data_IF_683622420051
#
_entry.id   IF_683622420051
#
_cell.length_a   1.000
_cell.length_b   1.000
_cell.length_c   1.000
_cell.angle_alpha   90.00
_cell.angle_beta   90.00
_cell.angle_gamma   90.00
#
_symmetry.space_group_name_H-M   'P 1'
#
loop_
_entity.id
_entity.type
_entity.pdbx_description
1 polymer ?
#
# COMPACT_ATOMS: atom_id res chain seq x y z
N UNK A 1 27.46 -25.21 -29.31
CA UNK A 1 26.48 -24.21 -29.46
C UNK A 1 25.51 -24.42 -28.04
N UNK A 2 24.90 -23.89 -26.93
CA UNK A 2 25.16 -22.59 -26.89
C UNK A 2 23.82 -21.32 -27.09
N UNK A 3 23.18 -21.69 -25.81
CA UNK A 3 22.06 -21.37 -25.06
C UNK A 3 21.24 -22.07 -23.90
N UNK A 4 20.75 -21.50 -23.13
CA UNK A 4 20.50 -20.49 -22.21
C UNK A 4 20.25 -20.93 -21.12
N UNK A 5 19.87 -20.35 -19.89
CA UNK A 5 19.11 -20.37 -19.03
C UNK A 5 17.91 -20.04 -18.53
N UNK A 6 16.85 -20.50 -17.44
CA UNK A 6 15.90 -19.78 -17.12
C UNK A 6 14.50 -20.37 -16.73
N UNK A 7 13.37 -20.40 -16.11
CA UNK A 7 13.45 -19.23 -14.63
C UNK A 7 13.40 -20.76 -13.56
N UNK A 8 13.79 -20.53 -11.93
CA UNK A 8 12.88 -20.79 -11.18
C UNK A 8 11.97 -20.14 -10.85
N UNK A 9 11.19 -20.01 -10.17
CA UNK A 9 9.37 -19.50 -9.46
C UNK A 9 9.44 -18.84 -8.68
N UNK A 10 10.41 -17.32 -8.95
CA UNK A 10 10.55 -16.04 -8.65
C UNK A 10 8.92 -16.05 -8.37
N UNK A 11 8.61 -16.19 -6.57
CA UNK A 11 6.98 -15.03 -6.16
C UNK A 11 7.81 -13.71 -5.89
N UNK A 12 7.26 -12.80 -6.82
CA UNK A 12 7.45 -11.35 -6.73
C UNK A 12 6.55 -11.17 -5.00
N UNK A 13 7.47 -10.81 -4.57
CA UNK A 13 6.95 -10.05 -3.24
C UNK A 13 6.15 -9.05 -3.69
N UNK A 14 5.13 -8.77 -3.47
CA UNK A 14 4.14 -7.49 -3.36
C UNK A 14 4.78 -6.46 -2.79
N UNK A 15 5.60 -5.24 -3.28
CA UNK A 15 5.95 -4.28 -3.05
C UNK A 15 4.67 -3.12 -2.97
N UNK A 16 3.71 -3.21 -1.91
CA UNK A 16 2.48 -2.74 -2.28
C UNK A 16 2.16 -1.42 -0.73
N UNK A 17 3.42 -1.91 0.48
CA UNK A 17 3.27 -1.81 1.81
C UNK A 17 4.33 -0.33 1.39
N UNK A 18 4.41 -0.13 -0.01
CA UNK A 18 5.86 1.14 -0.06
C UNK A 18 5.09 2.17 -0.05
N UNK A 19 4.23 2.62 -0.92
CA UNK A 19 2.89 3.88 -1.29
C UNK A 19 2.61 4.65 0.13
N UNK A 20 1.47 3.71 0.97
CA UNK A 20 0.91 4.01 2.13
C UNK A 20 1.93 4.91 3.09
N UNK A 21 3.40 4.20 2.66
CA UNK A 21 4.08 4.30 3.86
C UNK A 21 4.99 5.95 3.61
N UNK A 22 5.12 5.95 2.00
CA UNK A 22 5.58 7.08 1.69
C UNK A 22 4.74 8.44 1.95
N UNK A 23 3.22 8.65 2.08
CA UNK A 23 2.36 9.67 2.16
C UNK A 23 2.57 9.80 3.53
N UNK A 24 2.79 9.15 4.21
CA UNK A 24 2.90 9.28 5.92
C UNK A 24 4.12 10.23 6.34
N UNK A 25 5.20 10.27 5.59
CA UNK A 25 6.37 10.50 5.16
C UNK A 25 6.59 11.77 4.92
N UNK A 26 5.07 12.29 4.27
CA UNK A 26 5.35 13.96 3.71
C UNK A 26 4.70 15.06 4.16
N UNK A 27 3.52 14.24 5.70
CA UNK A 27 3.17 15.31 6.43
C UNK A 27 4.41 15.32 7.17
N UNK A 28 4.54 16.72 7.75
CA UNK A 28 5.44 17.06 8.98
C UNK A 28 4.64 16.55 10.29
N UNK A 29 5.31 16.57 11.14
CA UNK A 29 4.51 16.06 12.84
C UNK A 29 4.01 16.81 13.03
N UNK A 30 3.25 16.86 13.93
CA UNK A 30 1.96 18.10 14.70
C UNK A 30 3.13 19.04 15.70
N UNK A 31 4.17 17.99 16.14
CA UNK A 31 5.22 18.99 17.12
C UNK A 31 6.04 19.38 16.06
N UNK A 32 6.39 19.72 14.96
CA UNK A 32 7.24 20.29 14.02
C UNK A 32 6.56 21.65 13.40
N UNK A 33 5.16 21.27 13.74
CA UNK A 33 4.37 23.01 12.58
C UNK A 33 4.73 24.35 13.71
N UNK A 34 4.71 25.03 12.76
CA UNK A 34 4.70 26.14 13.66
C UNK A 34 3.65 26.53 14.20
N UNK A 35 3.75 27.01 15.89
CA UNK A 35 2.88 26.54 16.71
C UNK A 35 1.83 28.21 16.40
N UNK A 36 0.89 28.63 16.91
CA UNK A 36 0.01 29.94 17.77
C UNK A 36 -0.70 29.57 18.34
N UNK A 37 -0.54 30.00 19.89
CA UNK A 37 -1.53 29.78 20.56
C UNK A 37 -3.25 30.40 20.62
N UNK A 38 -4.11 29.67 21.17
CA UNK A 38 -5.37 30.60 20.62
C UNK A 38 -5.54 31.73 21.28
N UNK A 39 -4.66 32.28 22.08
CA UNK A 39 -4.94 33.72 22.87
C UNK A 39 -3.77 34.85 21.75
N UNK A 40 -3.34 33.59 20.91
CA UNK A 40 -2.52 34.60 19.90
C UNK A 40 -3.52 34.74 18.60
N UNK A 41 -4.25 34.16 18.29
CA UNK A 41 -5.36 33.79 17.26
C UNK A 41 -6.14 35.00 17.73
N UNK A 42 -6.58 34.91 18.93
CA UNK A 42 -7.79 36.46 19.82
C UNK A 42 -7.06 37.65 19.12
N UNK A 43 -5.36 37.60 19.80
CA UNK A 43 -5.04 39.12 19.60
C UNK A 43 -4.46 39.49 18.25
N UNK A 44 -3.99 38.66 17.22
CA UNK A 44 -3.84 39.01 16.17
C UNK A 44 -4.35 38.95 14.96
N UNK A 45 -5.91 38.74 15.92
CA UNK A 45 -7.04 37.88 14.63
C UNK A 45 -6.93 37.20 13.33
N UNK A 46 -7.69 37.04 12.61
CA UNK A 46 -7.71 35.76 11.77
C UNK A 46 -6.59 36.14 10.56
N UNK A 47 -6.73 37.78 10.14
CA UNK A 47 -5.52 38.44 9.09
C UNK A 47 -4.36 37.91 9.67
N UNK A 48 -3.93 37.29 10.78
CA UNK A 48 -2.55 37.20 11.30
C UNK A 48 -2.09 36.13 11.12
N UNK A 49 -3.29 35.43 11.47
CA UNK A 49 -3.29 33.84 11.57
C UNK A 49 -2.89 33.42 9.97
N UNK A 50 -3.32 34.17 8.95
CA UNK A 50 -3.71 33.85 7.37
C UNK A 50 -1.99 34.23 7.37
N UNK A 51 -1.67 35.17 7.76
CA UNK A 51 -0.25 36.20 7.18
C UNK A 51 0.91 34.78 7.62
N UNK A 52 0.78 34.10 8.81
CA UNK A 52 1.64 32.85 9.09
C UNK A 52 1.26 32.23 8.03
N UNK A 53 -0.13 31.46 8.19
CA UNK A 53 -0.39 30.47 6.86
C UNK A 53 0.28 30.33 5.66
N UNK A 54 0.44 31.78 4.87
CA UNK A 54 0.13 32.44 3.69
C UNK A 54 1.95 32.53 3.39
N UNK A 55 2.73 32.39 4.73
CA UNK A 55 4.57 32.31 4.81
C UNK A 55 5.00 31.15 4.99
N UNK A 56 3.93 29.91 5.60
CA UNK A 56 4.36 28.25 6.19
C UNK A 56 3.92 27.40 5.64
N UNK A 57 2.51 28.00 4.87
CA UNK A 57 1.76 27.03 4.45
C UNK A 57 0.58 26.00 5.45
N UNK A 58 1.32 26.30 7.05
CA UNK A 58 0.61 25.32 7.35
C UNK A 58 0.46 25.66 9.10
N UNK A 59 -0.11 25.42 10.17
CA UNK A 59 0.25 26.02 11.28
C UNK A 59 -0.88 25.36 12.22
N UNK A 60 0.19 24.96 12.97
CA UNK A 60 -1.24 24.46 14.35
C UNK A 60 -1.06 25.39 14.97
N UNK A 61 -2.90 25.28 15.78
CA UNK A 61 -3.50 26.28 16.69
C UNK A 61 -3.68 25.39 18.28
N UNK A 62 -2.44 26.10 19.43
CA UNK A 62 -2.64 25.45 20.57
C UNK A 62 -3.55 25.84 21.65
N UNK A 63 -4.17 25.71 22.68
CA UNK A 63 -4.79 25.72 23.58
C UNK A 63 -3.73 25.31 25.12
N UNK A 64 -3.64 26.48 26.16
CA UNK A 64 -2.53 25.78 26.85
C UNK A 64 -1.25 24.81 26.76
N UNK A 65 -0.83 24.76 25.58
CA UNK A 65 0.35 24.30 24.73
C UNK A 65 -0.55 22.78 24.18
N UNK A 66 -1.33 22.67 24.33
CA UNK A 66 -2.10 21.45 24.06
C UNK A 66 -2.36 21.55 21.69
N UNK A 67 -2.44 20.94 21.16
CA UNK A 67 -2.35 20.84 19.54
C UNK A 67 -4.28 20.71 19.76
N UNK A 68 -4.80 21.65 19.34
CA UNK A 68 -6.56 21.58 18.90
C UNK A 68 -6.65 21.63 17.57
N UNK A 69 -5.96 22.20 16.93
CA UNK A 69 -6.53 22.23 15.39
C UNK A 69 -5.26 22.56 14.56
N UNK A 70 -5.03 22.53 13.12
CA UNK A 70 -3.92 22.40 12.59
C UNK A 70 -4.90 23.07 11.59
N UNK A 71 -4.52 24.45 10.61
CA UNK A 71 -5.46 25.68 9.69
C UNK A 71 -3.96 25.10 8.90
N UNK A 72 -4.34 24.76 7.31
CA UNK A 72 -3.97 24.70 6.23
C UNK A 72 -3.82 25.58 5.06
N UNK A 73 -3.49 26.02 4.20
CA UNK A 73 -3.80 26.67 2.99
C UNK A 73 -4.64 25.88 2.38
N UNK A 74 -5.56 26.13 1.55
CA UNK A 74 -6.80 25.68 0.61
C UNK A 74 -5.62 24.32 -0.31
N UNK A 75 -4.17 25.30 -1.02
CA UNK A 75 -3.22 24.48 -2.22
C UNK A 75 -2.87 23.23 -1.42
N UNK A 76 -2.29 23.44 0.21
CA UNK A 76 -2.25 22.40 0.67
C UNK A 76 -2.62 21.28 1.21
N UNK A 77 -3.96 21.52 1.82
CA UNK A 77 -4.93 21.26 1.72
C UNK A 77 -5.71 20.06 0.59
N UNK A 78 -5.34 20.76 -0.68
CA UNK A 78 -6.15 19.95 -2.27
C UNK A 78 -4.94 18.90 -2.59
N UNK A 79 -3.77 19.49 -1.99
CA UNK A 79 -2.75 18.58 -2.46
C UNK A 79 -2.29 17.45 -1.68
N UNK A 80 -2.68 17.03 -0.41
CA UNK A 80 -2.90 15.73 0.24
C UNK A 80 -4.07 15.25 -0.05
N UNK A 81 -5.37 16.11 -0.14
CA UNK A 81 -6.37 15.34 -0.53
C UNK A 81 -6.70 14.73 -1.72
N UNK A 82 -5.68 15.16 -2.83
CA UNK A 82 -5.36 14.43 -4.11
C UNK A 82 -4.27 13.31 -3.46
N UNK A 83 -3.35 13.48 -3.31
CA UNK A 83 -2.43 12.08 -2.82
C UNK A 83 -2.94 11.28 -1.94
N UNK A 84 -3.62 11.51 -1.35
CA UNK A 84 -4.43 10.14 -0.75
C UNK A 84 -5.28 9.50 -1.63
N UNK A 85 -6.11 10.29 -2.38
CA UNK A 85 -6.91 9.83 -3.64
C UNK A 85 -5.99 8.73 -4.51
N UNK A 86 -5.39 9.54 -4.75
CA UNK A 86 -3.87 8.59 -5.93
C UNK A 86 -3.18 7.49 -4.79
N UNK A 87 -2.75 7.28 -3.79
CA UNK A 87 -2.67 6.56 -3.03
C UNK A 87 -3.63 5.39 -2.59
N UNK A 88 -5.17 5.31 -2.53
CA UNK A 88 -6.31 5.23 -2.51
C UNK A 88 -6.68 3.99 -3.76
N UNK A 89 -6.30 4.47 -5.22
CA UNK A 89 -6.58 4.36 -6.31
C UNK A 89 -5.17 3.36 -6.76
N UNK A 90 -4.25 3.96 -6.43
CA UNK A 90 -2.85 2.23 -6.82
C UNK A 90 -3.01 1.56 -5.68
N UNK A 91 -4.40 1.41 -4.79
CA UNK A 91 -4.35 0.36 -3.97
C UNK A 91 -5.10 -0.56 -4.20
N UNK A 92 -6.35 -0.18 -4.90
CA UNK A 92 -7.48 -0.54 -5.39
C UNK A 92 -7.04 -1.47 -6.66
N UNK A 93 -6.81 -0.71 -7.88
CA UNK A 93 -5.85 -1.43 -8.62
C UNK A 93 -5.54 -2.50 -8.78
N UNK A 94 -4.35 -2.39 -7.41
CA UNK A 94 -3.73 -4.08 -7.16
C UNK A 94 -4.38 -4.68 -6.64
N UNK A 95 -5.36 -4.52 -5.67
CA UNK A 95 -6.42 -5.46 -5.18
C UNK A 95 -6.85 -5.90 -6.33
N UNK A 96 -7.66 -5.50 -6.95
CA UNK A 96 -8.23 -5.85 -8.34
C UNK A 96 -7.53 -6.43 -9.11
N UNK A 97 -6.64 -6.49 -8.88
CA UNK A 97 -5.32 -7.42 -10.19
C UNK A 97 -5.12 -8.45 -9.66
N UNK A 98 -5.14 -8.20 -7.85
CA UNK A 98 -5.20 -9.97 -7.13
C UNK A 98 -6.12 -10.98 -7.13
N UNK A 99 -7.25 -10.37 -7.12
CA UNK A 99 -9.02 -10.61 -7.09
C UNK A 99 -9.15 -11.55 -8.19
N UNK A 100 -8.24 -10.41 -9.76
CA UNK A 100 -8.69 -11.24 -11.08
C UNK A 100 -8.01 -12.83 -11.18
N UNK A 101 -6.71 -12.14 -10.66
CA UNK A 101 -5.84 -13.78 -10.55
C UNK A 101 -6.24 -14.59 -9.44
N UNK A 102 -7.24 -14.45 -9.00
CA UNK A 102 -7.42 -15.45 -7.39
C UNK A 102 -8.61 -15.99 -8.50
N UNK A 103 -9.92 -15.54 -9.47
CA UNK A 103 -11.16 -15.81 -9.79
C UNK A 103 -10.76 -16.58 -10.70
N UNK A 104 -9.78 -16.48 -11.78
CA UNK A 104 -8.65 -17.24 -12.79
C UNK A 104 -8.98 -18.31 -12.12
N UNK A 105 -8.27 -18.13 -11.14
CA UNK A 105 -7.18 -19.59 -10.56
C UNK A 105 -8.47 -20.34 -10.18
N UNK A 106 -9.42 -20.10 -9.71
CA UNK A 106 -10.40 -21.18 -9.39
C UNK A 106 -11.56 -21.29 -9.84
N UNK A 107 -11.87 -20.83 -11.44
CA UNK A 107 -12.56 -20.60 -12.32
C UNK A 107 -11.93 -22.43 -13.15
N UNK A 108 -10.26 -22.50 -12.80
CA UNK A 108 -9.27 -23.34 -13.68
C UNK A 108 -9.59 -25.01 -12.50
N UNK A 109 -10.26 -25.04 -11.73
CA UNK A 109 -10.21 -26.01 -10.66
C UNK A 109 -11.96 -26.03 -10.70
N UNK A 110 -12.51 -25.55 -11.02
CA UNK A 110 -14.53 -25.05 -11.19
C UNK A 110 -14.48 -26.27 -12.46
N UNK A 111 -14.05 -25.71 -13.36
CA UNK A 111 -13.70 -26.40 -14.70
C UNK A 111 -14.48 -28.08 -15.08
N UNK A 112 -15.24 -28.07 -15.48
CA UNK A 112 -16.41 -29.86 -15.54
C UNK A 112 -15.23 -30.85 -15.71
N UNK A 113 -13.85 -30.55 -16.66
CA UNK A 113 -12.90 -31.32 -16.80
C UNK A 113 -11.80 -31.26 -15.33
N UNK A 114 -12.04 -30.66 -14.60
CA UNK A 114 -10.72 -30.31 -13.56
C UNK A 114 -10.81 -31.79 -12.47
N UNK A 115 -11.81 -32.27 -12.15
CA UNK A 115 -12.12 -33.02 -11.53
C UNK A 115 -11.31 -35.08 -12.34
N UNK A 116 -11.43 -34.81 -13.41
CA UNK A 116 -10.54 -35.46 -14.64
C UNK A 116 -9.54 -35.76 -14.68
N UNK A 117 -8.84 -34.08 -15.08
CA UNK A 117 -7.37 -33.87 -14.72
C UNK A 117 -6.61 -34.26 -13.47
N UNK A 118 -6.97 -33.94 -12.16
CA UNK A 118 -6.83 -34.07 -11.36
C UNK A 118 -6.35 -35.98 -11.24
N UNK A 119 -7.46 -36.70 -11.40
CA UNK A 119 -7.38 -38.01 -11.89
C UNK A 119 -5.80 -38.38 -12.69
N UNK A 120 -6.28 -38.11 -13.81
CA UNK A 120 -4.80 -37.92 -14.73
C UNK A 120 -3.64 -37.75 -14.26
N UNK A 121 -3.45 -36.89 -13.41
CA UNK A 121 -1.85 -36.80 -12.68
C UNK A 121 -1.94 -37.52 -11.81
N UNK A 122 -2.94 -37.67 -11.08
CA UNK A 122 -2.42 -38.94 -9.60
C UNK A 122 -2.55 -40.33 -10.39
N UNK A 123 -2.99 -40.65 -11.73
CA UNK A 123 -3.08 -41.87 -12.37
C UNK A 123 -1.52 -41.75 -13.33
N UNK A 124 -1.13 -40.52 -13.28
CA UNK A 124 0.37 -40.80 -14.35
C UNK A 124 1.36 -41.35 -13.37
N UNK A 125 2.49 -42.82 -13.78
CA UNK A 125 3.08 -43.38 -13.40
C UNK A 125 4.48 -41.84 -12.87
N UNK A 126 4.70 -41.65 -11.65
CA UNK A 126 5.59 -41.02 -10.82
C UNK A 126 7.14 -41.04 -11.90
N UNK A 127 7.55 -39.81 -12.86
CA UNK A 127 8.81 -39.84 -13.04
C UNK A 127 9.42 -39.50 -12.45
N UNK A 128 10.31 -40.92 -11.43
CA UNK A 128 11.24 -40.79 -10.61
C UNK A 128 12.67 -40.68 -11.64
N UNK A 129 13.13 -39.79 -10.95
CA UNK A 129 14.24 -39.32 -12.15
C UNK A 129 15.74 -39.73 -11.81
N UNK A 130 15.87 -40.94 -11.26
CA UNK A 130 17.02 -41.30 -10.99
C UNK A 130 17.27 -41.71 -9.65
N UNK A 131 16.62 -40.93 -8.53
CA UNK A 131 16.85 -40.51 -6.70
C UNK A 131 15.94 -40.99 -5.82
N UNK A 132 15.16 -42.34 -6.12
CA UNK A 132 14.45 -42.83 -5.33
C UNK A 132 15.31 -43.19 -3.89
N UNK A 133 14.72 -42.26 -2.84
CA UNK A 133 14.21 -42.83 -1.23
C UNK A 133 13.11 -43.62 -1.08
N UNK A 134 13.34 -44.79 -1.26
CA UNK A 134 12.19 -45.72 -0.63
C UNK A 134 12.69 -45.41 1.50
N UNK A 135 11.36 -45.25 1.67
CA UNK A 135 11.30 -45.55 3.05
C UNK A 135 11.69 -46.81 3.30
N UNK A 136 12.12 -47.41 3.94
CA UNK A 136 12.16 -48.57 4.88
C UNK A 136 11.07 -49.19 5.72
N UNK A 137 10.51 -49.98 4.69
CA UNK A 137 9.44 -50.58 5.57
C UNK A 137 9.35 -51.12 6.78
N UNK A 138 8.24 -50.97 7.46
CA UNK A 138 8.24 -52.00 8.56
C UNK A 138 6.71 -53.17 8.88
#
# INVERSE_FOLDING_TARGET
MAWKREKGVYWPHPQGAGVTMALIQKLDAIEDLPRTPASDVKKLGWRGVMKVVGREGRVVVTNHSEPEAVILSIEDYGAIVRALHEAGASSDAVLETLRQRFDERLASLQADDAAGRLRSVMDAPARLGGKVKAGAGH
#
